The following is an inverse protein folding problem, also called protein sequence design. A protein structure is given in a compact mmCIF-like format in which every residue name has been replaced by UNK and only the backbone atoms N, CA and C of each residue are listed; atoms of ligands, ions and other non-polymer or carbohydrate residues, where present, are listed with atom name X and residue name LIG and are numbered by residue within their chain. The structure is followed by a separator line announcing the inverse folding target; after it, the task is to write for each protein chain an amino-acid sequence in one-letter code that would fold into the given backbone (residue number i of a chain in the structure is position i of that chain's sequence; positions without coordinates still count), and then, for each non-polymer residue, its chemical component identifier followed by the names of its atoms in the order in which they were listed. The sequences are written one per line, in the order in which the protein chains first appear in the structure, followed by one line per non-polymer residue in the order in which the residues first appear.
data_IF_141447844761
#
_entry.id   IF_141447844761
#
_cell.length_a   1.000
_cell.length_b   1.000
_cell.length_c   1.000
_cell.angle_alpha   90.00
_cell.angle_beta   90.00
_cell.angle_gamma   90.00
#
_symmetry.space_group_name_H-M   'P 1'
#
loop_
_entity.id
_entity.type
_entity.pdbx_description
1 polymer ?
#
# COMPACT_ATOMS: atom_id res chain seq x y z
N UNK A 1 32.38 -15.04 -7.68
CA UNK A 1 32.09 -16.35 -7.82
C UNK A 1 31.55 -17.19 -7.64
N UNK A 2 31.66 -17.23 -5.90
CA UNK A 2 30.68 -17.82 -4.79
C UNK A 2 29.59 -17.15 -4.72
N UNK A 3 29.71 -15.13 -4.92
CA UNK A 3 28.53 -14.87 -4.44
C UNK A 3 27.53 -14.76 -5.60
N UNK A 4 27.83 -14.94 -6.57
CA UNK A 4 26.86 -14.78 -8.01
C UNK A 4 25.96 -16.03 -7.94
N UNK A 5 26.91 -17.28 -7.67
CA UNK A 5 26.05 -18.66 -7.63
C UNK A 5 25.70 -19.02 -6.04
N UNK A 6 25.78 -17.78 -5.61
CA UNK A 6 24.91 -17.66 -4.12
C UNK A 6 23.33 -17.05 -4.67
N UNK A 7 23.97 -15.89 -5.15
CA UNK A 7 22.40 -14.80 -5.97
C UNK A 7 21.35 -15.66 -6.70
N UNK A 8 22.44 -16.29 -7.72
CA UNK A 8 21.60 -17.02 -8.98
C UNK A 8 20.82 -17.94 -8.19
N UNK A 9 20.67 -18.80 -6.91
CA UNK A 9 20.49 -19.57 -6.48
C UNK A 9 19.15 -18.76 -5.27
N UNK A 10 19.54 -17.89 -4.81
CA UNK A 10 18.81 -17.53 -3.84
C UNK A 10 17.90 -16.22 -4.91
N UNK A 11 18.01 -16.19 -6.43
CA UNK A 11 17.08 -15.46 -6.81
C UNK A 11 15.69 -16.90 -7.73
N UNK A 12 16.62 -17.82 -7.83
CA UNK A 12 15.90 -18.99 -8.49
C UNK A 12 14.99 -19.68 -7.34
N UNK A 13 14.84 -19.81 -6.03
CA UNK A 13 14.27 -20.08 -5.10
C UNK A 13 12.91 -19.02 -4.71
N UNK A 14 13.69 -17.47 -4.94
CA UNK A 14 12.49 -16.42 -4.78
C UNK A 14 12.14 -16.28 -5.81
N UNK A 15 11.69 -16.55 -7.26
CA UNK A 15 11.09 -17.10 -8.39
C UNK A 15 10.14 -17.71 -8.13
N UNK A 16 10.70 -19.42 -7.90
CA UNK A 16 9.80 -20.20 -7.06
C UNK A 16 8.80 -19.86 -6.32
N UNK A 17 9.73 -19.38 -4.77
CA UNK A 17 8.04 -18.96 -3.61
C UNK A 17 7.33 -18.15 -3.82
N UNK A 18 7.76 -17.31 -5.24
CA UNK A 18 6.40 -16.20 -5.48
C UNK A 18 5.63 -16.86 -6.82
N UNK A 19 5.86 -17.61 -7.40
CA UNK A 19 5.02 -18.48 -8.49
C UNK A 19 3.78 -19.48 -7.54
N UNK A 20 4.66 -19.83 -6.59
CA UNK A 20 4.23 -21.26 -5.88
C UNK A 20 2.86 -20.60 -5.10
N UNK A 21 3.31 -19.30 -4.39
CA UNK A 21 2.23 -17.91 -3.30
C UNK A 21 1.29 -17.18 -4.69
N UNK A 22 1.80 -17.00 -6.08
CA UNK A 22 0.78 -16.62 -7.04
C UNK A 22 -0.21 -17.87 -7.20
N UNK A 23 0.35 -19.16 -7.23
CA UNK A 23 -0.77 -19.98 -7.63
C UNK A 23 -1.73 -20.47 -6.28
N UNK A 24 -1.28 -20.10 -4.89
CA UNK A 24 -2.05 -20.54 -4.07
C UNK A 24 -2.56 -19.08 -3.26
N UNK A 25 -2.78 -18.18 -4.46
CA UNK A 25 -3.87 -16.79 -4.05
C UNK A 25 -5.21 -17.89 -4.59
N UNK A 26 -6.13 -17.94 -3.66
CA UNK A 26 -7.75 -18.22 -3.65
C UNK A 26 -8.19 -18.24 -5.21
N UNK A 27 -8.78 -18.77 -5.50
CA UNK A 27 -9.65 -18.45 -6.88
C UNK A 27 -10.71 -17.20 -6.46
N UNK A 28 -11.30 -17.35 -4.85
CA UNK A 28 -12.52 -16.51 -4.47
C UNK A 28 -11.67 -15.17 -4.00
N UNK A 29 -10.33 -14.83 -4.17
CA UNK A 29 -10.01 -13.80 -4.02
C UNK A 29 -9.96 -12.65 -5.10
N UNK A 30 -9.98 -13.23 -5.95
CA UNK A 30 -9.94 -12.30 -7.51
C UNK A 30 -10.11 -11.22 -7.62
N UNK A 31 -11.83 -10.57 -7.54
CA UNK A 31 -12.52 -9.64 -7.40
C UNK A 31 -12.81 -8.99 -6.20
N UNK A 32 -12.66 -7.69 -5.93
CA UNK A 32 -12.88 -6.81 -4.81
C UNK A 32 -14.25 -6.29 -4.92
N UNK A 33 -15.16 -5.77 -4.25
CA UNK A 33 -16.28 -4.82 -3.95
C UNK A 33 -16.09 -3.83 -2.90
N UNK A 34 -17.00 -2.91 -2.68
CA UNK A 34 -17.12 -2.16 -1.59
C UNK A 34 -16.96 -2.70 -0.46
N UNK A 35 -18.03 -3.92 -0.54
CA UNK A 35 -17.88 -4.73 0.80
C UNK A 35 -17.16 -5.54 1.16
N UNK A 36 -15.87 -6.06 0.28
CA UNK A 36 -15.06 -6.98 0.16
C UNK A 36 -13.73 -6.11 0.45
N UNK A 37 -13.83 -4.96 0.42
CA UNK A 37 -12.16 -3.75 0.54
C UNK A 37 -11.89 -4.24 2.03
N UNK A 38 -10.55 -4.50 2.01
CA UNK A 38 -9.53 -4.19 2.99
C UNK A 38 -10.00 -2.79 3.54
N UNK A 39 -9.83 -3.05 5.42
CA UNK A 39 -10.59 -1.98 6.13
C UNK A 39 -9.51 -0.75 5.73
N UNK A 40 -8.71 -0.56 5.60
CA UNK A 40 -7.72 0.12 4.98
C UNK A 40 -7.66 1.09 3.82
N UNK A 41 -8.81 0.62 3.30
CA UNK A 41 -8.89 1.80 1.82
C UNK A 41 -10.75 1.83 2.06
N UNK A 42 -10.70 3.58 1.85
CA UNK A 42 -11.80 4.57 2.34
C UNK A 42 -12.26 3.59 0.29
N UNK A 43 -13.56 3.40 1.15
CA UNK A 43 -14.88 3.04 0.40
C UNK A 43 -15.34 4.13 -1.37
N UNK A 44 -15.46 5.23 -0.60
CA UNK A 44 -15.09 6.46 -1.75
C UNK A 44 -14.02 6.74 -2.37
N UNK A 45 -12.85 6.62 -2.17
CA UNK A 45 -11.98 6.67 -2.80
C UNK A 45 -11.68 5.47 -3.64
N UNK A 46 -12.22 4.10 -3.49
CA UNK A 46 -12.14 3.05 -4.35
C UNK A 46 -12.94 2.96 -5.52
N UNK A 47 -14.23 4.36 -5.31
CA UNK A 47 -15.10 4.12 -6.42
C UNK A 47 -14.37 5.49 -6.94
N UNK A 48 -13.87 6.47 -6.52
CA UNK A 48 -13.69 7.49 -7.47
C UNK A 48 -12.84 6.79 -7.93
N UNK A 49 -11.77 5.90 -7.80
CA UNK A 49 -10.54 5.50 -8.86
C UNK A 49 -10.90 4.66 -9.64
N UNK A 50 -12.13 3.75 -9.48
CA UNK A 50 -12.71 2.99 -10.40
C UNK A 50 -13.19 3.40 -11.60
N UNK A 51 -13.98 4.67 -10.83
CA UNK A 51 -14.80 5.91 -12.28
C UNK A 51 -13.43 6.09 -12.99
N UNK A 52 -12.79 6.54 -12.56
CA UNK A 52 -11.88 7.62 -13.36
C UNK A 52 -10.57 6.44 -13.99
N UNK A 53 -11.16 5.20 -13.67
CA UNK A 53 -10.28 4.11 -14.73
C UNK A 53 -8.27 4.29 -13.84
N UNK A 54 -8.37 4.57 -12.58
CA UNK A 54 -7.02 4.61 -11.95
C UNK A 54 -7.13 3.11 -12.28
N UNK A 55 -8.28 2.20 -11.67
CA UNK A 55 -7.73 0.36 -11.53
C UNK A 55 -8.12 -0.26 -12.38
N UNK A 56 -7.08 -0.55 -13.38
CA UNK A 56 -7.50 -1.57 -14.67
C UNK A 56 -8.40 -2.86 -14.29
N UNK A 57 -9.30 -3.11 -15.21
CA UNK A 57 -10.51 -4.12 -15.23
C UNK A 57 -11.64 -3.63 -13.85
N UNK A 58 -12.08 -2.81 -13.51
CA UNK A 58 -12.57 -1.80 -12.84
C UNK A 58 -14.24 -2.08 -13.67
N UNK A 59 -15.03 -2.59 -13.13
CA UNK A 59 -16.53 -2.69 -13.83
C UNK A 59 -17.48 -2.73 -13.13
N UNK A 60 -18.00 -2.11 -13.50
CA UNK A 60 -19.50 -1.54 -12.60
C UNK A 60 -20.59 -3.10 -13.17
N UNK A 61 -21.62 -3.69 -11.74
CA UNK A 61 -22.13 -4.46 -11.46
C UNK A 61 -23.25 -4.55 -10.58
N UNK A 62 -24.32 -4.91 -10.94
CA UNK A 62 -25.63 -4.05 -9.33
C UNK A 62 -25.55 -3.13 -8.89
N UNK A 63 -24.89 -2.09 -9.49
CA UNK A 63 -24.80 -0.80 -9.07
C UNK A 63 -23.68 -1.12 -7.65
N UNK A 64 -22.19 -1.75 -8.06
CA UNK A 64 -20.97 -2.00 -7.22
C UNK A 64 -20.36 -1.66 -8.39
N UNK A 65 -18.98 -1.19 -7.42
CA UNK A 65 -17.82 -1.34 -8.68
C UNK A 65 -17.19 -2.82 -8.07
N UNK A 66 -16.99 -3.51 -8.93
CA UNK A 66 -15.68 -4.74 -9.15
C UNK A 66 -14.53 -4.58 -10.00
N UNK A 67 -13.32 -5.07 -8.85
CA UNK A 67 -12.04 -4.88 -9.59
C UNK A 67 -11.01 -6.09 -9.06
N UNK A 68 -10.41 -6.06 -9.95
CA UNK A 68 -8.96 -7.40 -9.82
C UNK A 68 -8.36 -6.51 -8.00
N UNK A 69 -8.59 -7.88 -7.33
CA UNK A 69 -7.69 -7.18 -6.55
C UNK A 69 -6.11 -7.00 -6.38
N UNK A 70 -5.49 -7.56 -7.43
CA UNK A 70 -4.30 -7.72 -7.95
C UNK A 70 -3.99 -5.67 -8.09
N UNK A 71 -5.04 -5.45 -8.97
CA UNK A 71 -5.35 -3.99 -9.82
C UNK A 71 -5.66 -2.98 -8.37
N UNK A 72 -6.02 -3.20 -7.61
CA UNK A 72 -6.49 -2.78 -6.56
C UNK A 72 -5.27 -2.41 -5.83
N UNK A 73 -4.60 -3.62 -5.40
CA UNK A 73 -3.65 -3.53 -4.74
C UNK A 73 -2.11 -2.52 -5.14
N UNK A 74 -1.87 -2.98 -6.51
CA UNK A 74 -1.15 -1.91 -7.32
C UNK A 74 -1.29 -0.63 -7.55
N UNK A 75 -2.76 -0.44 -7.45
CA UNK A 75 -3.11 1.56 -7.64
C UNK A 75 -2.95 1.76 -6.52
N UNK A 76 -2.83 1.31 -4.99
CA UNK A 76 -3.04 1.54 -3.48
C UNK A 76 -1.31 1.92 -3.29
N UNK A 77 -0.39 0.75 -3.86
CA UNK A 77 0.97 0.47 -3.91
C UNK A 77 1.69 2.09 -4.80
N UNK A 78 0.84 2.60 -5.71
CA UNK A 78 1.54 3.67 -6.59
C UNK A 78 0.91 4.61 -6.21
N UNK A 79 0.03 4.95 -5.67
CA UNK A 79 -0.76 6.38 -4.48
C UNK A 79 0.04 6.40 -3.59
N UNK A 80 1.09 5.11 -2.65
CA UNK A 80 1.65 5.19 -1.77
C UNK A 80 2.63 6.05 -1.61
N UNK A 81 3.36 5.40 -3.29
CA UNK A 81 5.04 5.72 -3.35
C UNK A 81 4.70 7.47 -4.19
N UNK A 82 3.44 7.58 -4.93
CA UNK A 82 3.56 9.20 -5.31
C UNK A 82 3.01 10.12 -3.53
N UNK A 83 2.95 9.48 -3.30
CA UNK A 83 2.49 10.08 -1.39
C UNK A 83 3.83 10.22 -0.92
N UNK A 84 4.63 9.18 -1.08
CA UNK A 84 6.32 9.50 -0.76
C UNK A 84 7.07 10.56 -1.44
N UNK A 85 7.06 10.71 -2.74
CA UNK A 85 7.51 11.37 -3.46
C UNK A 85 6.50 12.63 -3.64
N UNK A 86 5.42 13.34 -3.17
CA UNK A 86 4.98 14.08 -2.77
C UNK A 86 5.12 14.14 -1.21
N UNK A 87 6.41 14.03 -0.52
CA UNK A 87 6.28 14.26 0.66
C UNK A 87 5.84 15.74 1.08
N UNK A 88 4.66 15.63 1.81
CA UNK A 88 3.97 17.17 1.76
C UNK A 88 4.86 17.63 2.83
N UNK A 89 5.63 18.90 2.06
CA UNK A 89 6.30 19.67 2.86
C UNK A 89 5.96 20.64 3.69
N UNK A 90 4.97 20.42 4.87
CA UNK A 90 4.68 20.75 5.99
C UNK A 90 5.13 20.34 7.03
N UNK A 91 5.80 20.46 7.89
CA UNK A 91 6.24 19.91 9.26
C UNK A 91 4.77 20.10 9.82
N UNK A 92 3.96 18.68 10.33
CA UNK A 92 3.27 18.81 11.15
C UNK A 92 3.38 18.94 12.27
N UNK A 93 2.29 20.35 13.01
CA UNK A 93 2.47 21.45 13.51
C UNK A 93 2.60 20.50 15.12
N UNK A 94 2.47 19.53 15.47
CA UNK A 94 1.82 18.20 16.48
C UNK A 94 2.93 17.28 16.66
N UNK A 95 4.13 17.40 15.89
CA UNK A 95 5.42 16.62 15.82
C UNK A 95 6.11 16.80 16.92
N UNK A 96 6.71 15.70 17.78
CA UNK A 96 7.48 16.21 18.85
C UNK A 96 8.83 17.05 18.69
N UNK A 97 9.01 17.15 17.12
CA UNK A 97 10.12 18.07 16.97
C UNK A 97 9.48 19.85 16.86
N UNK A 98 8.25 19.78 16.59
CA UNK A 98 7.62 21.47 15.98
C UNK A 98 7.55 21.90 17.73
N UNK A 99 7.12 20.49 18.65
CA UNK A 99 6.90 20.92 20.16
C UNK A 99 8.12 21.41 20.84
N UNK A 100 9.37 20.24 20.81
CA UNK A 100 10.69 20.51 21.11
C UNK A 100 11.31 22.13 20.79
N UNK A 101 10.88 22.75 19.20
CA UNK A 101 11.29 23.96 18.80
C UNK A 101 10.35 24.86 19.49
N UNK A 102 9.39 24.79 19.70
CA UNK A 102 8.24 26.03 20.14
C UNK A 102 8.46 25.91 21.78
N UNK A 103 9.11 24.70 22.22
CA UNK A 103 9.09 24.89 23.91
C UNK A 103 10.75 25.42 24.45
N UNK A 104 11.42 25.40 23.61
CA UNK A 104 13.23 25.63 23.39
C UNK A 104 13.60 24.99 24.08
N UNK A 105 13.60 23.17 24.07
CA UNK A 105 14.10 22.14 24.48
C UNK A 105 14.28 22.10 25.72
N UNK A 106 13.26 22.43 26.44
CA UNK A 106 12.81 22.13 28.26
C UNK A 106 12.38 21.16 28.53
N UNK A 107 12.22 19.71 28.21
CA UNK A 107 11.37 18.85 28.79
C UNK A 107 12.36 18.02 29.53
N UNK A 108 11.99 18.73 30.45
CA UNK A 108 12.40 18.30 32.01
C UNK A 108 11.47 16.42 31.89
N UNK A 109 12.11 15.65 31.21
CA UNK A 109 11.56 14.36 31.35
C UNK A 109 12.11 14.20 33.29
N UNK A 110 11.61 13.60 34.31
CA UNK A 110 12.07 13.59 35.29
C UNK A 110 12.19 12.15 35.60
N UNK A 111 12.38 11.22 35.61
CA UNK A 111 13.22 9.95 36.36
C UNK A 111 12.22 9.56 37.33
N UNK A 112 11.79 8.29 37.48
CA UNK A 112 10.96 7.95 38.37
C UNK A 112 11.37 7.79 39.93
#
# INVERSE_FOLDING_TARGET
MLADAFAERVAVALDRILRARAAQADESWGIVSQKTLPPWIHPDTYVEACRTGAIPGAKIWRRQWLAPREAVLAWVATESREAVANAPGEFDPCSLEAIVAATGGALLVKPK
#
